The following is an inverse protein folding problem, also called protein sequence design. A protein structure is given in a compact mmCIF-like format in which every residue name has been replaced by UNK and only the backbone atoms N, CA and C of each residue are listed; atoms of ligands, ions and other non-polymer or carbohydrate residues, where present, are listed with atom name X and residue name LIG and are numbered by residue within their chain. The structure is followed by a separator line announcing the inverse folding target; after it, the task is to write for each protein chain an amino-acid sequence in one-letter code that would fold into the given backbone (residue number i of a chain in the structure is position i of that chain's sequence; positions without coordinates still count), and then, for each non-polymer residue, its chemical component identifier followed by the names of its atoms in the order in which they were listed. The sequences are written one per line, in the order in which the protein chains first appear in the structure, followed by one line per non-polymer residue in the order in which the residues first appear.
data_IF_216714378764
#
_entry.id   IF_216714378764
#
_cell.length_a   1.000
_cell.length_b   1.000
_cell.length_c   1.000
_cell.angle_alpha   90.00
_cell.angle_beta   90.00
_cell.angle_gamma   90.00
#
_symmetry.space_group_name_H-M   'P 1'
#
loop_
_entity.id
_entity.type
_entity.pdbx_description
1 polymer ?
#
# COMPACT_ATOMS: atom_id res chain seq x y z
N UNK A 1 -1.43 -9.26 4.65
CA UNK A 1 -1.56 -10.94 4.42
C UNK A 1 -2.15 -11.14 5.24
N UNK A 2 -3.07 -10.88 5.76
CA UNK A 2 -4.01 -11.78 6.99
C UNK A 2 -4.44 -13.31 6.64
N UNK A 3 -4.92 -12.84 5.44
CA UNK A 3 -5.47 -14.28 4.94
C UNK A 3 -4.48 -15.55 4.15
N UNK A 4 -3.04 -15.46 4.72
CA UNK A 4 -1.87 -15.74 4.06
C UNK A 4 -1.47 -16.08 2.93
N UNK A 5 -2.35 -14.82 1.56
CA UNK A 5 -1.83 -15.14 0.97
C UNK A 5 -0.48 -13.73 0.53
N UNK A 6 0.35 -14.02 -0.78
CA UNK A 6 1.16 -13.00 -0.68
C UNK A 6 0.98 -12.44 -2.12
N UNK A 7 0.77 -11.02 -1.95
CA UNK A 7 1.24 -10.02 -3.29
C UNK A 7 2.08 -10.01 -4.17
N UNK A 8 2.05 -10.70 -5.08
CA UNK A 8 3.05 -11.25 -6.06
C UNK A 8 3.79 -9.97 -7.57
N UNK A 9 2.85 -9.14 -7.57
CA UNK A 9 2.84 -8.43 -8.84
C UNK A 9 1.90 -6.85 -8.15
N UNK A 10 2.62 -5.79 -8.34
CA UNK A 10 2.08 -4.11 -7.95
C UNK A 10 2.44 -3.19 -9.51
N UNK A 11 1.30 -2.96 -10.09
CA UNK A 11 1.88 -1.78 -11.12
C UNK A 11 0.89 -0.23 -10.73
N UNK A 12 1.81 0.39 -10.87
CA UNK A 12 1.36 1.88 -10.85
C UNK A 12 2.50 2.98 -11.56
N UNK A 13 3.00 4.12 -10.92
CA UNK A 13 4.01 4.95 -11.19
C UNK A 13 5.27 4.22 -10.37
N UNK A 14 6.51 4.61 -10.91
CA UNK A 14 7.69 4.78 -10.32
C UNK A 14 7.73 4.76 -8.55
N UNK A 15 7.02 5.68 -7.96
CA UNK A 15 6.89 5.91 -6.80
C UNK A 15 6.12 4.39 -5.85
N UNK A 16 5.42 4.11 -6.44
CA UNK A 16 3.92 3.03 -6.24
C UNK A 16 5.30 1.84 -5.76
N UNK A 17 5.85 1.43 -7.40
CA UNK A 17 6.60 0.55 -7.13
C UNK A 17 7.86 0.26 -6.55
N UNK A 18 8.77 1.36 -6.29
CA UNK A 18 9.50 1.43 -5.39
C UNK A 18 9.43 0.94 -3.81
N UNK A 19 8.11 2.05 -3.16
CA UNK A 19 7.68 1.53 -1.97
C UNK A 19 7.13 0.19 -1.67
N UNK A 20 6.03 -0.65 -3.03
CA UNK A 20 5.92 -1.77 -2.81
C UNK A 20 7.10 -2.70 -2.72
N UNK A 21 8.13 -2.74 -3.16
CA UNK A 21 9.85 -3.26 -3.00
C UNK A 21 9.89 -2.98 -1.54
N UNK A 22 10.06 -1.88 -1.12
CA UNK A 22 10.26 -1.34 0.19
C UNK A 22 9.85 -2.07 1.21
N UNK A 23 8.23 -2.42 1.37
CA UNK A 23 7.63 -2.92 2.11
C UNK A 23 7.65 -4.10 1.80
N UNK A 24 7.67 -4.99 0.70
CA UNK A 24 6.81 -6.38 0.43
C UNK A 24 8.05 -6.94 -0.38
N UNK A 25 9.48 -6.69 -0.10
CA UNK A 25 10.69 -7.02 -0.69
C UNK A 25 10.99 -7.31 -1.97
N UNK A 26 11.68 -8.77 -2.64
CA UNK A 26 11.42 -8.88 -3.87
C UNK A 26 10.30 -9.29 -4.84
N UNK A 27 9.07 -8.59 -4.82
CA UNK A 27 7.84 -8.55 -5.66
C UNK A 27 8.10 -8.19 -7.20
N UNK A 28 7.54 -8.93 -8.17
CA UNK A 28 7.48 -8.14 -9.48
C UNK A 28 6.53 -6.55 -9.21
N UNK A 29 6.94 -6.08 -9.80
CA UNK A 29 6.59 -4.32 -10.20
C UNK A 29 6.80 -3.90 -11.88
N UNK A 30 5.52 -3.37 -12.17
CA UNK A 30 6.06 -2.40 -13.72
C UNK A 30 5.26 -1.16 -13.44
N UNK A 31 6.72 -0.14 -13.23
CA UNK A 31 5.70 1.47 -13.04
C UNK A 31 5.85 1.90 -14.58
N UNK A 32 4.40 1.86 -14.80
CA UNK A 32 3.57 2.51 -16.22
C UNK A 32 3.82 4.17 -16.44
N UNK A 33 3.87 5.03 -15.45
CA UNK A 33 3.95 6.31 -15.29
C UNK A 33 5.23 6.31 -14.20
N UNK A 34 5.95 8.08 -14.89
CA UNK A 34 6.97 8.51 -13.69
C UNK A 34 6.54 9.44 -13.22
N UNK A 35 5.80 9.82 -11.97
CA UNK A 35 5.53 11.29 -11.77
C UNK A 35 6.73 12.23 -11.66
N UNK A 36 6.70 13.60 -11.67
CA UNK A 36 7.69 14.66 -11.69
C UNK A 36 7.26 15.48 -10.81
N UNK A 37 5.83 16.20 -9.87
CA UNK A 37 5.32 16.73 -9.05
C UNK A 37 4.41 15.79 -9.45
N UNK A 38 3.12 16.18 -7.85
CA UNK A 38 1.78 16.01 -7.67
C UNK A 38 0.81 15.76 -9.28
N UNK A 39 1.04 16.47 -9.59
CA UNK A 39 0.04 17.04 -10.82
C UNK A 39 0.41 16.57 -11.95
N UNK A 40 1.44 15.93 -12.27
CA UNK A 40 2.52 16.13 -13.70
C UNK A 40 3.15 14.57 -13.59
N UNK A 41 3.01 13.67 -14.78
CA UNK A 41 3.67 12.51 -15.01
C UNK A 41 4.07 12.42 -16.27
N UNK A 42 4.93 11.73 -16.91
CA UNK A 42 5.54 11.08 -18.21
C UNK A 42 4.74 9.66 -17.88
N UNK A 43 3.63 9.46 -18.96
CA UNK A 43 3.21 8.13 -19.02
C UNK A 43 2.93 7.53 -20.06
N UNK A 44 3.44 6.18 -19.80
CA UNK A 44 3.56 5.44 -21.37
C UNK A 44 1.94 5.38 -22.13
N UNK A 45 1.94 5.10 -23.53
CA UNK A 45 0.81 4.53 -24.25
C UNK A 45 -0.39 3.51 -23.64
N UNK A 46 -1.08 3.69 -23.88
CA UNK A 46 -2.26 1.95 -23.20
C UNK A 46 -1.73 1.34 -24.10
N UNK A 47 -1.49 0.57 -25.51
CA UNK A 47 -0.78 -0.33 -25.75
C UNK A 47 0.53 -0.49 -25.21
N UNK A 48 1.49 0.00 -24.71
CA UNK A 48 2.67 -0.40 -24.27
C UNK A 48 2.17 -0.65 -22.62
N UNK A 49 1.48 -0.03 -22.10
CA UNK A 49 0.77 -0.33 -20.55
C UNK A 49 0.38 -1.67 -20.47
N UNK A 50 -0.54 -1.94 -21.49
CA UNK A 50 -1.03 -3.67 -21.23
C UNK A 50 0.05 -4.39 -21.52
N UNK A 51 1.12 -4.12 -22.32
CA UNK A 51 2.00 -5.19 -23.19
C UNK A 51 3.16 -5.78 -21.41
N UNK A 52 3.41 -4.03 -20.83
CA UNK A 52 4.55 -4.28 -20.07
C UNK A 52 3.71 -5.08 -18.35
N UNK A 53 2.34 -4.97 -18.25
CA UNK A 53 1.31 -5.20 -17.20
C UNK A 53 1.38 -6.89 -17.41
N UNK A 54 0.86 -7.57 -18.86
CA UNK A 54 0.81 -8.59 -19.35
C UNK A 54 2.13 -9.37 -18.74
N UNK A 55 3.16 -9.20 -19.36
CA UNK A 55 4.63 -9.83 -19.00
C UNK A 55 5.18 -9.67 -17.74
N UNK A 56 4.71 -8.36 -16.77
CA UNK A 56 5.02 -8.58 -15.54
C UNK A 56 4.07 -9.55 -14.52
N UNK A 57 2.68 -9.56 -14.82
CA UNK A 57 2.21 -10.63 -14.27
C UNK A 57 2.56 -12.04 -14.93
N UNK A 58 3.26 -12.18 -15.59
CA UNK A 58 3.13 -13.14 -16.37
C UNK A 58 4.61 -14.11 -15.72
N UNK A 59 5.81 -12.73 -15.36
CA UNK A 59 6.34 -13.17 -14.42
C UNK A 59 6.31 -13.59 -13.10
N UNK A 60 5.88 -12.87 -12.45
CA UNK A 60 4.87 -13.15 -11.21
C UNK A 60 4.77 -14.37 -11.15
N UNK A 61 4.02 -14.80 -11.44
CA UNK A 61 3.01 -16.18 -11.60
C UNK A 61 4.48 -16.94 -11.73
N UNK A 62 5.08 -17.02 -12.92
CA UNK A 62 6.38 -17.99 -13.00
C UNK A 62 7.38 -18.05 -11.76
N UNK A 63 7.04 -17.20 -10.97
CA UNK A 63 8.33 -17.20 -9.51
C UNK A 63 6.84 -16.97 -8.48
N UNK A 64 5.57 -17.74 -8.80
CA UNK A 64 5.06 -17.76 -7.31
C UNK A 64 5.29 -18.22 -5.78
N UNK A 65 6.02 -19.12 -6.40
CA UNK A 65 6.98 -20.00 -5.04
C UNK A 65 7.69 -18.71 -4.10
N UNK A 66 8.46 -18.11 -5.02
CA UNK A 66 9.37 -17.09 -3.86
C UNK A 66 8.57 -15.67 -3.30
N UNK A 67 7.76 -15.65 -3.55
CA UNK A 67 7.03 -14.73 -2.91
C UNK A 67 6.20 -15.10 -1.30
N UNK A 68 6.35 -14.58 -0.43
CA UNK A 68 5.87 -14.43 0.77
C UNK A 68 4.69 -13.68 1.38
N UNK A 69 3.54 -13.92 2.36
CA UNK A 69 3.16 -12.91 2.36
C UNK A 69 3.40 -11.90 3.88
N UNK A 70 3.01 -10.97 3.40
CA UNK A 70 3.36 -9.82 4.49
C UNK A 70 2.59 -9.98 5.80
N UNK A 71 2.78 -10.69 6.71
CA UNK A 71 1.84 -10.86 8.09
C UNK A 71 1.99 -9.96 9.12
N UNK A 72 1.69 -8.90 9.79
CA UNK A 72 1.42 -8.28 11.09
C UNK A 72 0.93 -8.90 11.95
N UNK A 73 1.40 -9.02 12.47
CA UNK A 73 1.32 -10.09 14.05
C UNK A 73 0.31 -8.75 15.14
N UNK A 74 -1.13 -9.61 15.42
CA UNK A 74 -1.85 -8.52 16.35
C UNK A 74 -0.85 -8.73 18.07
N UNK A 75 -1.59 -8.27 18.35
CA UNK A 75 -2.21 -6.37 18.56
C UNK A 75 -1.19 -5.68 17.90
N UNK A 76 -2.11 -4.49 16.93
CA UNK A 76 -1.86 -3.61 15.78
C UNK A 76 -2.17 -2.64 16.74
N UNK A 77 -0.96 -1.59 16.68
CA UNK A 77 -1.14 -0.34 17.02
C UNK A 77 -1.43 0.44 15.32
N UNK A 78 -2.69 1.48 15.53
CA UNK A 78 -2.76 2.19 14.35
C UNK A 78 -2.81 3.92 14.64
N UNK A 79 -2.05 4.16 13.93
CA UNK A 79 -1.94 5.43 13.97
C UNK A 79 -2.03 6.35 12.88
N UNK A 80 -2.70 7.24 12.48
CA UNK A 80 -3.23 8.01 11.76
C UNK A 80 -3.12 9.31 12.11
N UNK A 81 -2.01 10.46 11.28
CA UNK A 81 -2.30 11.54 11.40
C UNK A 81 -2.91 12.41 10.21
N UNK A 82 -4.05 12.99 10.58
CA UNK A 82 -4.36 13.76 9.42
C UNK A 82 -4.52 14.86 9.31
N UNK A 83 -5.13 15.47 8.32
CA UNK A 83 -5.17 16.61 7.84
C UNK A 83 -5.33 17.97 8.35
N UNK A 84 -5.94 18.00 9.35
CA UNK A 84 -6.72 19.04 10.18
C UNK A 84 -7.62 18.67 11.67
N UNK A 85 -7.00 19.04 12.40
CA UNK A 85 -7.42 18.75 13.79
C UNK A 85 -8.88 18.61 13.85
N UNK A 86 -9.72 19.30 13.28
CA UNK A 86 -11.13 18.85 13.27
C UNK A 86 -11.64 17.77 12.90
N UNK A 87 -10.84 16.77 11.92
CA UNK A 87 -11.01 15.74 11.57
C UNK A 87 -10.58 14.97 12.55
N UNK A 88 -9.41 14.98 13.47
CA UNK A 88 -8.87 14.30 14.46
C UNK A 88 -10.10 14.49 15.47
N UNK A 89 -10.49 15.32 15.74
CA UNK A 89 -12.20 15.27 16.99
C UNK A 89 -13.17 14.50 16.58
N UNK A 90 -12.89 14.43 15.35
CA UNK A 90 -14.31 13.06 14.47
C UNK A 90 -14.29 11.94 15.08
N UNK A 91 -12.66 11.41 14.96
CA UNK A 91 -12.32 10.29 15.17
C UNK A 91 -12.21 9.72 16.97
N UNK A 92 -11.80 11.08 17.78
CA UNK A 92 -11.48 10.71 19.15
C UNK A 92 -13.56 10.53 19.67
N UNK A 93 -14.38 10.87 18.89
CA UNK A 93 -16.08 10.60 18.57
C UNK A 93 -16.22 9.16 18.71
N UNK A 94 -14.85 8.68 17.95
CA UNK A 94 -15.06 6.88 17.40
C UNK A 94 -14.22 6.87 17.97
N UNK A 95 -13.86 6.58 19.64
CA UNK A 95 -13.46 5.89 20.48
C UNK A 95 -11.88 5.68 19.94
N UNK A 96 -11.26 6.69 19.38
CA UNK A 96 -10.03 6.58 19.21
C UNK A 96 -9.05 7.41 19.53
N UNK A 97 -7.55 7.21 20.53
CA UNK A 97 -7.30 8.34 21.35
C UNK A 97 -6.62 9.25 20.94
N UNK A 98 -6.76 10.27 20.72
CA UNK A 98 -6.02 11.57 20.36
C UNK A 98 -4.56 11.55 21.40
N UNK A 99 -3.63 11.76 20.47
CA UNK A 99 -2.08 11.83 20.85
C UNK A 99 -1.45 12.98 20.56
N UNK A 100 -2.08 13.80 20.01
CA UNK A 100 -1.38 15.06 19.58
C UNK A 100 -2.55 15.87 18.55
N UNK A 101 -2.57 17.10 18.14
CA UNK A 101 -3.01 18.01 17.47
C UNK A 101 -3.56 17.15 16.24
N UNK A 102 -3.36 16.40 15.47
CA UNK A 102 -3.81 16.00 14.23
C UNK A 102 -3.87 14.30 13.90
N UNK A 103 -2.76 13.74 15.14
CA UNK A 103 -2.74 12.15 15.43
C UNK A 103 -3.56 11.89 16.22
N UNK A 104 -4.19 10.51 15.65
CA UNK A 104 -4.90 9.77 16.82
C UNK A 104 -4.49 8.27 16.63
N UNK A 105 -4.79 7.74 17.88
CA UNK A 105 -4.41 5.85 17.95
C UNK A 105 -5.58 4.98 17.95
N UNK A 106 -5.68 3.76 17.55
CA UNK A 106 -6.39 2.78 17.76
C UNK A 106 -5.43 1.33 17.79
N UNK A 107 -5.76 0.69 19.14
CA UNK A 107 -5.40 -0.36 19.14
C UNK A 107 -6.18 -1.62 18.94
N UNK A 108 -6.31 -2.75 17.69
CA UNK A 108 -6.73 -3.53 17.41
C UNK A 108 -6.40 -5.03 17.48
N UNK A 109 -7.15 -6.18 17.59
CA UNK A 109 -6.50 -6.92 17.44
C UNK A 109 -6.73 -8.33 16.33
N UNK A 110 -6.78 -7.35 14.99
CA UNK A 110 -6.91 -7.73 13.90
C UNK A 110 -6.80 -6.97 12.95
N UNK A 111 -5.88 -6.97 12.29
CA UNK A 111 -6.00 -6.65 10.59
C UNK A 111 -7.15 -6.30 10.03
N UNK A 112 -8.05 -7.12 9.99
CA UNK A 112 -9.84 -7.05 9.50
C UNK A 112 -10.78 -5.50 10.51
N UNK A 113 -9.82 -5.76 11.42
CA UNK A 113 -10.77 -4.36 12.26
C UNK A 113 -10.30 -2.87 12.04
N UNK A 114 -9.68 -2.99 11.16
CA UNK A 114 -8.44 -1.93 10.47
C UNK A 114 -9.94 -0.78 9.80
N UNK A 115 -10.71 -1.46 8.76
CA UNK A 115 -11.84 -1.35 7.56
C UNK A 115 -12.67 -1.07 8.08
#
# INVERSE_FOLDING_TARGET
GHFNIPVIFVSGDKATCEEAKQLLGNIETVAVKEGFTRNCAKILSPKKTKELIKEGVARAIKRIKDFKPYIIKPPLEIKIELQNTDVADRYERMEWKRIDGRTVLKVVDSALKIL
#
